data_IF_117995566175
#
_entry.id   IF_117995566175
#
_cell.length_a   1.000
_cell.length_b   1.000
_cell.length_c   1.000
_cell.angle_alpha   90.00
_cell.angle_beta   90.00
_cell.angle_gamma   90.00
#
_symmetry.space_group_name_H-M   'P 1'
#
loop_
_entity.id
_entity.type
_entity.pdbx_description
1 polymer ?
#
# COMPACT_ATOMS: atom_id res chain seq x y z
N UNK A 1 18.82 -5.43 -6.09
CA UNK A 1 17.82 -4.62 -6.33
C UNK A 1 16.09 -4.46 -6.44
N UNK A 2 15.14 -4.03 -5.67
CA UNK A 2 13.88 -3.92 -5.83
C UNK A 2 13.71 -3.28 -6.97
N UNK A 3 13.02 -3.28 -7.83
CA UNK A 3 12.04 -2.68 -9.18
C UNK A 3 10.35 -2.77 -8.78
N UNK A 4 10.27 -2.31 -8.40
CA UNK A 4 8.82 -1.95 -8.13
C UNK A 4 7.89 -1.12 -8.73
N UNK A 5 6.95 -1.66 -9.83
CA UNK A 5 6.21 -0.59 -10.82
C UNK A 5 4.44 -1.02 -10.41
N UNK A 6 3.96 0.44 -9.91
CA UNK A 6 2.76 0.20 -9.31
C UNK A 6 2.05 0.10 -9.90
N UNK A 7 1.39 0.64 -11.33
CA UNK A 7 1.12 0.45 -13.01
C UNK A 7 1.67 1.42 -13.95
N UNK A 8 1.43 0.70 -14.65
CA UNK A 8 2.63 1.63 -15.88
C UNK A 8 1.76 1.11 -17.38
N UNK A 9 1.42 2.45 -18.08
CA UNK A 9 1.00 2.25 -19.58
C UNK A 9 2.20 2.96 -20.40
N UNK A 10 3.22 2.91 -19.92
CA UNK A 10 4.39 3.64 -20.57
C UNK A 10 5.60 3.08 -20.66
N UNK A 11 6.09 2.24 -19.37
CA UNK A 11 7.97 2.06 -19.39
C UNK A 11 8.02 0.90 -19.12
N UNK A 12 7.21 -0.27 -19.79
CA UNK A 12 7.84 -1.70 -19.43
C UNK A 12 9.00 -1.95 -20.36
N UNK A 13 9.02 -0.98 -21.66
CA UNK A 13 10.20 -1.18 -22.53
C UNK A 13 11.47 -0.89 -22.17
N UNK A 14 11.49 -0.59 -20.97
CA UNK A 14 12.84 -0.27 -20.50
C UNK A 14 13.35 -1.07 -19.33
N UNK A 15 12.56 -1.26 -18.23
CA UNK A 15 13.01 -1.91 -17.20
C UNK A 15 12.80 -3.49 -17.36
N UNK A 16 11.94 -4.05 -18.40
CA UNK A 16 11.78 -5.85 -18.38
C UNK A 16 12.72 -6.15 -19.40
N UNK A 17 13.54 -5.43 -20.81
CA UNK A 17 14.26 -6.59 -21.02
C UNK A 17 15.99 -6.60 -20.35
N UNK A 18 16.11 -5.61 -19.49
CA UNK A 18 17.46 -5.62 -19.13
C UNK A 18 17.22 -6.64 -18.22
N UNK A 19 16.42 -6.75 -17.05
CA UNK A 19 16.85 -7.83 -16.25
C UNK A 19 16.41 -9.15 -16.17
N UNK A 20 15.37 -9.43 -17.57
CA UNK A 20 14.95 -10.98 -16.71
C UNK A 20 16.43 -11.96 -17.09
N UNK A 21 17.86 -11.79 -17.97
CA UNK A 21 18.56 -12.52 -16.68
C UNK A 21 19.10 -12.56 -15.78
N UNK A 22 18.84 -11.49 -14.64
CA UNK A 22 19.66 -11.05 -14.01
C UNK A 22 19.12 -11.68 -12.52
N UNK A 23 19.57 -12.25 -11.75
CA UNK A 23 19.22 -12.68 -10.36
C UNK A 23 19.41 -11.73 -9.54
N UNK A 24 20.47 -10.28 -9.81
CA UNK A 24 20.31 -9.88 -8.47
C UNK A 24 19.50 -8.43 -8.55
N UNK A 25 18.97 -9.09 -9.35
CA UNK A 25 17.75 -7.61 -9.20
C UNK A 25 15.95 -8.37 -9.78
N UNK A 26 15.18 -8.13 -9.02
CA UNK A 26 13.80 -8.57 -8.80
C UNK A 26 12.67 -7.67 -9.10
N UNK A 27 12.27 -8.09 -10.59
CA UNK A 27 11.23 -7.00 -10.76
C UNK A 27 9.78 -7.56 -10.62
N UNK A 28 9.26 -6.84 -9.80
CA UNK A 28 7.77 -6.94 -9.39
C UNK A 28 7.02 -5.77 -10.18
N UNK A 29 5.52 -6.38 -10.28
CA UNK A 29 4.83 -5.31 -11.41
C UNK A 29 3.49 -5.53 -11.12
N UNK A 30 2.64 -4.68 -10.87
CA UNK A 30 1.17 -4.83 -10.31
C UNK A 30 1.05 -4.26 -11.62
N UNK A 31 0.12 -4.62 -12.45
CA UNK A 31 -0.57 -4.18 -13.82
C UNK A 31 -2.34 -4.49 -14.38
N UNK A 32 -2.65 -4.11 -14.39
CA UNK A 32 -3.50 -4.58 -16.05
C UNK A 32 -3.09 -4.90 -17.01
N UNK A 33 -3.79 -6.22 -17.21
CA UNK A 33 -3.36 -6.95 -18.35
C UNK A 33 -4.38 -7.57 -19.31
N UNK A 34 -5.65 -8.09 -18.70
CA UNK A 34 -6.72 -8.43 -19.14
C UNK A 34 -6.51 -9.67 -20.32
N UNK A 35 -5.57 -10.80 -19.81
CA UNK A 35 -5.31 -11.77 -21.02
C UNK A 35 -4.31 -10.85 -22.32
N UNK A 36 -3.59 -9.41 -21.73
CA UNK A 36 -3.07 -9.19 -22.97
C UNK A 36 -3.80 -7.71 -23.99
N UNK A 37 -5.06 -7.85 -23.27
CA UNK A 37 -6.00 -6.83 -24.22
C UNK A 37 -5.48 -5.62 -23.21
N UNK A 38 -5.09 -5.10 -22.67
CA UNK A 38 -5.04 -3.91 -22.22
C UNK A 38 -2.99 -3.61 -22.66
N UNK A 39 -3.35 -2.30 -23.12
CA UNK A 39 -1.99 -1.51 -23.41
C UNK A 39 -0.43 -1.75 -22.10
N UNK A 40 0.27 -2.40 -22.47
CA UNK A 40 1.22 -2.77 -23.76
C UNK A 40 1.21 -4.36 -24.43
N UNK A 41 0.25 -4.83 -24.07
CA UNK A 41 -0.37 -6.47 -24.05
C UNK A 41 0.81 -7.31 -23.84
N UNK A 42 1.95 -7.14 -22.89
CA UNK A 42 2.57 -7.84 -22.15
C UNK A 42 2.81 -7.89 -21.13
N UNK A 43 3.47 -8.68 -19.75
CA UNK A 43 3.52 -9.25 -18.39
C UNK A 43 2.23 -10.23 -18.32
N UNK A 44 2.51 -11.37 -19.32
CA UNK A 44 1.68 -12.42 -18.69
C UNK A 44 2.55 -13.01 -17.37
N UNK A 45 1.56 -13.77 -16.34
CA UNK A 45 2.37 -14.11 -15.53
C UNK A 45 2.90 -15.46 -15.29
N UNK A 46 2.96 -16.25 -16.49
CA UNK A 46 3.87 -16.62 -16.98
C UNK A 46 5.39 -15.91 -17.24
N UNK A 47 5.46 -15.10 -17.78
CA UNK A 47 6.87 -14.03 -18.01
C UNK A 47 7.36 -14.33 -16.64
N UNK A 48 8.36 -15.46 -16.19
CA UNK A 48 9.02 -15.53 -14.80
C UNK A 48 10.54 -15.09 -14.63
N UNK A 49 11.11 -14.41 -16.11
CA UNK A 49 12.23 -14.45 -16.25
C UNK A 49 12.96 -15.50 -17.21
N UNK A 50 14.17 -15.42 -17.02
CA UNK A 50 14.62 -16.50 -18.04
C UNK A 50 16.21 -16.60 -17.87
N UNK A 51 17.01 -17.56 -18.19
CA UNK A 51 18.49 -17.89 -17.57
C UNK A 51 18.25 -18.01 -16.18
N UNK A 52 19.50 -17.54 -15.75
CA UNK A 52 19.86 -17.42 -14.15
C UNK A 52 18.57 -16.45 -13.72
N UNK A 53 17.97 -15.12 -14.22
CA UNK A 53 16.98 -14.54 -13.67
C UNK A 53 15.38 -15.92 -14.02
N UNK A 54 15.40 -16.20 -13.54
CA UNK A 54 14.18 -17.60 -13.70
C UNK A 54 13.68 -17.41 -12.13
N UNK A 55 12.42 -16.48 -11.93
CA UNK A 55 11.90 -16.46 -10.86
C UNK A 55 12.21 -15.10 -10.18
N UNK A 56 12.61 -14.22 -10.68
CA UNK A 56 13.21 -12.87 -10.25
C UNK A 56 12.25 -11.61 -11.56
N UNK A 57 11.46 -12.24 -12.32
CA UNK A 57 10.07 -10.97 -12.69
C UNK A 57 8.89 -11.92 -12.24
N UNK A 58 8.21 -11.37 -11.43
CA UNK A 58 7.01 -11.18 -10.94
C UNK A 58 5.67 -10.31 -11.56
N UNK A 59 5.26 -10.65 -12.78
CA UNK A 59 4.33 -10.10 -12.78
C UNK A 59 2.59 -10.63 -12.28
N UNK A 60 2.09 -9.36 -11.32
CA UNK A 60 0.71 -9.51 -11.18
C UNK A 60 -0.33 -8.63 -12.05
N UNK A 61 -0.70 -9.36 -13.27
CA UNK A 61 -1.19 -9.51 -14.11
C UNK A 61 -2.75 -9.30 -13.85
N UNK A 62 -3.54 -8.11 -13.72
CA UNK A 62 -4.68 -7.90 -13.32
C UNK A 62 -5.73 -8.41 -14.67
N UNK A 63 -6.80 -9.31 -14.33
CA UNK A 63 -7.25 -9.82 -15.23
C UNK A 63 -9.10 -10.12 -14.77
N UNK A 64 -9.81 -9.45 -15.80
CA UNK A 64 -10.95 -9.89 -15.49
C UNK A 64 -12.05 -8.47 -16.20
N UNK A 65 -11.10 -6.93 -16.38
CA UNK A 65 -11.55 -6.30 -16.88
C UNK A 65 -11.76 -4.91 -15.88
N UNK A 66 -12.50 -4.65 -16.05
CA UNK A 66 -13.05 -3.00 -15.15
C UNK A 66 -14.02 -3.35 -13.84
N UNK A 67 -14.81 -3.94 -14.09
CA UNK A 67 -15.91 -4.23 -13.66
C UNK A 67 -16.39 -5.60 -12.84
N UNK A 68 -16.21 -4.69 -11.36
CA UNK A 68 -15.56 -4.00 -10.59
C UNK A 68 -15.02 -3.64 -10.80
N UNK A 69 -13.98 -2.20 -10.78
CA UNK A 69 -12.72 -1.95 -10.92
C UNK A 69 -11.84 -2.70 -9.35
N UNK A 70 -10.36 -2.87 -10.35
CA UNK A 70 -9.74 -2.97 -8.67
C UNK A 70 -9.37 -1.30 -7.61
N UNK A 71 -9.38 -2.07 -6.76
CA UNK A 71 -9.37 -1.14 -5.81
C UNK A 71 -8.10 -1.29 -4.80
N UNK A 72 -8.34 -0.56 -3.94
CA UNK A 72 -7.48 -0.24 -2.25
C UNK A 72 -6.99 -1.77 -1.73
N UNK A 73 -8.16 -2.56 -1.66
CA UNK A 73 -8.35 -3.52 -0.46
C UNK A 73 -7.43 -4.68 -1.73
N UNK A 74 -7.33 -4.90 -2.82
CA UNK A 74 -7.08 -5.45 -3.95
C UNK A 74 -5.68 -5.67 -4.14
N UNK A 75 -5.18 -4.22 -4.43
CA UNK A 75 -3.44 -3.78 -4.26
C UNK A 75 -2.92 -4.39 -2.63
N UNK A 76 -3.66 -4.29 -1.96
CA UNK A 76 -3.27 -4.62 -0.39
C UNK A 76 -2.94 -5.53 -0.01
N UNK A 77 -3.51 -6.51 -0.92
CA UNK A 77 -4.11 -7.85 -1.04
C UNK A 77 -2.94 -8.50 -1.28
N UNK A 78 -2.74 -7.83 -2.69
CA UNK A 78 -1.61 -8.24 -3.57
C UNK A 78 0.02 -8.01 -2.83
N UNK A 79 -0.39 -6.84 -2.32
CA UNK A 79 1.44 -6.96 -1.50
C UNK A 79 1.53 -7.64 -0.29
N UNK A 80 0.29 -8.30 0.61
CA UNK A 80 0.52 -9.07 1.73
C UNK A 80 0.56 -10.36 1.22
N UNK A 81 0.06 -10.69 0.14
CA UNK A 81 0.12 -12.43 -0.12
C UNK A 81 1.48 -12.59 -1.23
N UNK A 82 1.62 -11.84 -2.01
CA UNK A 82 3.03 -11.80 -3.06
C UNK A 82 3.86 -10.90 -2.71
N UNK A 83 3.68 -9.31 -2.68
CA UNK A 83 4.70 -8.16 -3.02
C UNK A 83 5.85 -8.72 -1.87
N UNK A 84 5.32 -8.15 -0.58
CA UNK A 84 5.55 -8.46 0.88
C UNK A 84 6.58 -9.60 1.12
N UNK A 85 5.52 -11.02 0.94
CA UNK A 85 6.16 -12.33 0.82
C UNK A 85 7.91 -12.56 0.03
N UNK A 86 7.48 -11.93 -0.95
CA UNK A 86 8.56 -12.73 -2.47
C UNK A 86 10.05 -11.31 -1.65
N UNK A 87 9.42 -10.12 -1.53
CA UNK A 87 10.15 -9.04 -1.44
C UNK A 87 11.48 -9.15 -0.39
N UNK A 88 10.64 -9.74 0.87
CA UNK A 88 11.45 -10.04 2.02
C UNK A 88 12.37 -11.60 1.77
N UNK A 89 11.84 -12.18 1.48
CA UNK A 89 12.77 -13.47 1.02
C UNK A 89 13.77 -12.69 0.36
N UNK A 90 13.70 -11.99 -0.91
CA UNK A 90 14.38 -11.35 -1.99
C UNK A 90 15.82 -10.68 -0.77
N UNK A 91 15.51 -10.22 0.40
CA UNK A 91 16.64 -9.86 1.14
C UNK A 91 17.22 -8.38 0.69
N UNK A 92 16.55 -7.34 -0.51
CA UNK A 92 17.10 -6.04 -1.31
C UNK A 92 17.81 -5.28 -0.37
N UNK A 93 18.99 -5.00 -0.98
CA UNK A 93 19.65 -3.92 -0.71
C UNK A 93 19.09 -2.49 -0.56
N UNK A 94 18.53 -2.15 -1.55
CA UNK A 94 18.15 -0.94 -2.28
C UNK A 94 16.32 -1.17 -3.03
N UNK A 95 15.38 -0.28 -2.56
CA UNK A 95 14.28 -0.51 -3.32
C UNK A 95 14.28 0.95 -4.19
N UNK A 96 13.98 0.64 -5.32
CA UNK A 96 13.18 1.61 -6.60
C UNK A 96 11.90 1.42 -6.86
N UNK A 97 11.10 1.91 -6.63
CA UNK A 97 9.90 2.51 -7.30
C UNK A 97 9.62 3.19 -8.48
N UNK A 98 9.05 2.41 -10.02
CA UNK A 98 8.65 3.23 -11.00
C UNK A 98 7.39 3.59 -10.41
N UNK A 99 6.69 4.44 -10.11
CA UNK A 99 5.84 4.92 -9.28
C UNK A 99 4.56 5.68 -10.57
N UNK A 100 4.06 5.08 -11.22
CA UNK A 100 3.29 5.51 -11.80
C UNK A 100 1.49 5.46 -11.10
N UNK A 101 0.56 6.89 -10.59
CA UNK A 101 -0.27 6.80 -10.17
C UNK A 101 -2.00 6.79 -11.52
N UNK A 102 -1.67 6.31 -12.34
CA UNK A 102 -2.87 5.77 -13.35
C UNK A 102 -4.07 4.84 -13.10
N UNK A 103 -3.52 4.13 -12.11
CA UNK A 103 -4.60 2.99 -11.11
C UNK A 103 -5.42 4.20 -10.05
N UNK A 104 -5.28 5.59 -10.21
CA UNK A 104 -6.10 6.14 -9.31
C UNK A 104 -7.45 6.11 -9.89
N UNK A 105 -8.30 6.85 -9.16
CA UNK A 105 -9.63 7.07 -9.02
C UNK A 105 -9.55 8.23 -9.94
N UNK A 106 -10.57 8.27 -10.75
CA UNK A 106 -10.20 9.43 -11.90
C UNK A 106 -10.00 9.08 -13.30
N UNK A 107 -9.57 8.00 -13.51
CA UNK A 107 -8.41 7.71 -14.75
C UNK A 107 -9.50 6.56 -15.45
N UNK A 108 -10.18 7.48 -16.88
CA UNK A 108 -10.85 6.51 -17.90
C UNK A 108 -10.63 5.16 -18.05
N UNK A 109 -11.18 4.53 -18.16
CA UNK A 109 -11.24 3.01 -18.67
C UNK A 109 -9.93 2.65 -19.80
N UNK A 110 -9.94 3.52 -21.09
CA UNK A 110 -8.90 3.05 -21.74
C UNK A 110 -7.26 3.56 -21.22
N UNK A 111 -6.95 4.12 -20.30
CA UNK A 111 -6.17 4.91 -19.31
C UNK A 111 -5.85 4.00 -18.32
N UNK A 112 -6.60 3.40 -17.51
CA UNK A 112 -6.75 2.85 -16.50
C UNK A 112 -7.91 1.96 -15.99
N UNK A 113 -8.75 2.49 -15.79
CA UNK A 113 -10.47 2.09 -14.71
C UNK A 113 -10.28 1.38 -13.88
N UNK A 114 -9.16 1.68 -12.79
CA UNK A 114 -9.53 1.37 -11.68
C UNK A 114 -9.29 2.48 -10.47
N UNK A 115 -9.70 2.20 -9.50
CA UNK A 115 -10.65 2.82 -8.39
C UNK A 115 -9.47 2.70 -6.95
N UNK A 116 -7.93 2.92 -7.15
CA UNK A 116 -7.51 2.77 -6.15
C UNK A 116 -7.22 4.56 -6.01
N UNK A 117 -7.30 4.68 -4.34
CA UNK A 117 -7.30 5.66 -3.74
C UNK A 117 -5.44 6.61 -2.98
N UNK A 118 -5.39 7.41 -3.54
CA UNK A 118 -4.30 8.23 -3.27
C UNK A 118 -3.65 8.04 -2.06
N UNK A 119 -4.33 7.75 -0.70
CA UNK A 119 -4.08 7.11 0.33
C UNK A 119 -3.52 5.59 0.39
N UNK A 120 -3.99 4.82 -0.77
CA UNK A 120 -3.56 3.53 -0.70
C UNK A 120 -2.30 3.24 -1.35
N UNK A 121 -1.70 4.66 -1.82
CA UNK A 121 -0.40 4.74 -2.48
C UNK A 121 0.95 5.20 -1.25
N UNK A 122 0.48 6.07 -0.47
CA UNK A 122 0.98 6.22 0.72
C UNK A 122 1.17 4.91 1.46
N UNK A 123 -0.44 4.03 1.70
CA UNK A 123 -0.14 2.20 2.21
C UNK A 123 1.25 1.45 1.46
N UNK A 124 0.93 1.36 0.42
CA UNK A 124 1.67 0.91 0.02
C UNK A 124 3.48 1.28 -0.32
N UNK A 125 3.73 2.56 -0.03
CA UNK A 125 4.76 2.86 0.38
C UNK A 125 5.51 2.93 1.52
N UNK A 126 4.64 2.98 2.32
CA UNK A 126 5.05 2.35 3.99
C UNK A 126 5.51 0.77 4.02
N UNK A 127 4.43 0.14 2.82
CA UNK A 127 5.15 -1.32 3.18
C UNK A 127 6.38 -1.39 2.76
N UNK A 128 6.50 -0.97 2.10
CA UNK A 128 7.82 -0.84 0.91
C UNK A 128 8.95 -0.26 1.72
N UNK A 129 8.90 0.17 2.64
CA UNK A 129 10.21 1.34 3.49
C UNK A 129 10.48 0.22 4.79
N UNK A 130 9.69 -0.59 4.55
CA UNK A 130 9.90 -1.98 5.68
C UNK A 130 10.98 -2.53 5.52
N UNK A 131 11.44 -2.64 4.07
CA UNK A 131 12.60 -3.20 3.14
C UNK A 131 14.07 -2.34 3.41
N UNK A 132 15.02 -3.00 2.73
CA UNK A 132 16.33 -2.49 2.66
C UNK A 132 16.40 -1.31 3.83
N UNK A 133 15.98 -1.36 5.10
CA UNK A 133 16.33 -0.63 5.83
C UNK A 133 15.54 0.46 5.71
N UNK A 134 14.91 0.95 4.75
CA UNK A 134 14.25 2.36 4.63
C UNK A 134 14.81 3.01 3.58
N UNK A 135 15.84 2.11 2.54
CA UNK A 135 16.65 2.80 1.52
C UNK A 135 15.58 2.19 0.00
N UNK A 136 14.47 3.26 0.18
CA UNK A 136 13.33 3.51 -0.75
C UNK A 136 13.85 4.55 -1.81
N UNK A 137 13.49 4.24 -3.02
CA UNK A 137 13.40 5.67 -4.11
C UNK A 137 12.54 5.64 -5.20
N UNK A 138 11.62 7.05 -5.23
CA UNK A 138 10.40 6.64 -5.97
C UNK A 138 10.66 7.78 -7.33
N UNK A 139 10.38 7.20 -8.50
CA UNK A 139 10.28 8.02 -9.52
C UNK A 139 9.23 7.94 -10.44
N UNK A 140 8.55 9.25 -10.71
CA UNK A 140 7.42 9.08 -11.19
C UNK A 140 6.91 8.71 -12.75
N UNK A 141 6.28 8.02 -13.15
CA UNK A 141 5.87 7.65 -14.32
C UNK A 141 4.96 7.92 -15.00
N UNK A 142 3.61 7.09 -14.91
CA UNK A 142 2.39 7.56 -15.68
C UNK A 142 1.35 8.11 -14.65
N UNK A 143 0.37 8.47 -15.06
CA UNK A 143 -1.02 9.05 -14.37
C UNK A 143 -1.10 10.53 -15.22
N UNK A 144 -2.61 10.44 -15.83
CA UNK A 144 -2.66 11.58 -16.50
C UNK A 144 -3.77 12.71 -16.05
N UNK A 145 -4.44 12.45 -15.26
CA UNK A 145 -5.10 13.43 -13.96
C UNK A 145 -4.72 14.03 -13.16
N UNK A 146 -4.28 15.04 -12.88
CA UNK A 146 -3.28 16.07 -12.10
C UNK A 146 -3.62 15.59 -10.86
N UNK A 147 -4.97 16.36 -10.42
CA UNK A 147 -5.75 15.38 -9.46
C UNK A 147 -5.12 14.68 -8.65
N UNK A 148 -5.01 13.25 -9.38
CA UNK A 148 -5.29 11.88 -8.68
C UNK A 148 -3.47 11.38 -8.46
N UNK A 149 -2.53 12.79 -9.22
CA UNK A 149 -1.07 12.27 -9.44
C UNK A 149 -0.73 13.32 -8.18
N UNK A 150 -1.16 14.66 -7.82
CA UNK A 150 -0.91 15.60 -7.21
C UNK A 150 -1.13 14.76 -5.37
N UNK A 151 -2.33 14.25 -5.12
CA UNK A 151 -2.89 13.60 -4.28
C UNK A 151 -2.35 12.27 -3.78
N UNK A 152 -1.76 11.64 -5.02
CA UNK A 152 -1.10 10.17 -4.31
C UNK A 152 0.31 10.67 -4.49
N UNK A 153 1.04 11.82 -5.03
CA UNK A 153 2.68 12.16 -4.47
C UNK A 153 2.71 12.37 -3.44
N UNK A 154 1.37 13.24 -3.25
CA UNK A 154 1.63 14.05 -1.56
C UNK A 154 1.67 12.46 -0.20
N UNK A 155 0.54 12.33 -0.77
CA UNK A 155 0.51 10.54 0.27
C UNK A 155 1.90 9.88 0.07
N UNK A 156 2.05 9.78 -0.75
CA UNK A 156 3.27 8.65 -1.24
C UNK A 156 4.54 9.34 -0.04
N UNK A 157 4.86 11.00 -0.62
CA UNK A 157 5.71 11.60 0.55
C UNK A 157 5.10 12.29 2.12
N UNK A 158 4.21 11.86 2.37
CA UNK A 158 3.65 11.79 3.90
C UNK A 158 3.99 10.56 4.35
N UNK A 159 3.85 9.78 3.56
CA UNK A 159 3.88 8.02 3.80
C UNK A 159 5.41 8.04 4.53
N UNK A 160 6.07 8.83 3.49
CA UNK A 160 7.40 8.57 3.90
C UNK A 160 7.58 9.08 5.29
N UNK A 161 7.20 9.91 6.04
CA UNK A 161 7.15 10.95 7.20
C UNK A 161 6.05 10.13 8.42
N UNK A 162 5.38 8.62 8.01
CA UNK A 162 4.78 7.82 8.88
C UNK A 162 2.86 8.54 8.94
N UNK A 163 2.84 6.94 8.80
CA UNK A 163 0.78 6.92 8.94
C UNK A 163 0.59 5.44 8.65
N UNK A 164 -0.45 5.20 9.35
CA UNK A 164 -1.03 3.63 9.43
C UNK A 164 -1.79 2.64 8.25
N UNK A 165 -2.02 1.53 7.92
CA UNK A 165 -2.58 0.46 6.89
C UNK A 165 -4.07 0.33 7.06
N UNK A 166 -4.73 0.63 5.98
CA UNK A 166 -6.03 -0.20 6.36
C UNK A 166 -6.33 -1.59 5.89
N UNK A 167 -7.54 -2.36 6.43
CA UNK A 167 -7.57 -3.95 5.67
C UNK A 167 -9.15 -4.16 5.04
N UNK A 168 -9.07 -5.57 4.61
CA UNK A 168 -10.44 -5.19 3.40
C UNK A 168 -10.39 -6.43 2.82
N UNK A 169 -11.21 -7.62 2.52
CA UNK A 169 -11.61 -8.69 1.88
C UNK A 169 -11.68 -8.63 0.03
N UNK A 170 -10.33 -8.58 -0.52
CA UNK A 170 -10.37 -8.58 -2.38
C UNK A 170 -11.50 -9.29 -2.80
N UNK A 171 -11.89 -8.52 -4.01
CA UNK A 171 -12.78 -9.15 -5.25
C UNK A 171 -12.19 -10.44 -5.67
N UNK A 172 -13.41 -11.63 -5.85
CA UNK A 172 -13.20 -12.74 -7.00
C UNK A 172 -12.00 -12.71 -7.52
N UNK A 173 -12.27 -11.49 -8.72
CA UNK A 173 -11.42 -11.54 -10.20
C UNK A 173 -10.08 -11.43 -9.68
N UNK A 174 -9.64 -10.87 -8.64
CA UNK A 174 -8.61 -10.42 -7.82
C UNK A 174 -7.78 -11.83 -7.23
N UNK A 175 -8.70 -12.42 -6.20
CA UNK A 175 -8.72 -13.34 -5.71
C UNK A 175 -7.87 -14.60 -6.76
N UNK A 176 -8.51 -14.23 -7.66
CA UNK A 176 -7.96 -15.51 -8.80
C UNK A 176 -7.10 -14.93 -9.76
N UNK A 177 -6.34 -13.41 -10.09
CA UNK A 177 -5.36 -13.17 -10.44
C UNK A 177 -4.24 -13.50 -9.74
N UNK A 178 -4.64 -13.33 -8.01
CA UNK A 178 -3.72 -13.80 -7.01
C UNK A 178 -3.32 -14.90 -7.04
N UNK A 179 -4.06 -15.49 -6.57
CA UNK A 179 -3.83 -17.43 -6.66
C UNK A 179 -3.08 -17.77 -7.76
N UNK A 180 -3.29 -17.15 -9.06
CA UNK A 180 -2.75 -17.88 -10.77
C UNK A 180 -1.14 -17.42 -10.16
N UNK A 181 -0.96 -16.14 -9.63
CA UNK A 181 0.79 -15.77 -9.20
C UNK A 181 1.29 -16.53 -8.64
N UNK A 182 0.43 -17.03 -7.44
CA UNK A 182 1.19 -17.67 -6.33
C UNK A 182 1.66 -19.38 -6.36
N UNK A 183 0.41 -19.52 -7.60
CA UNK A 183 0.73 -21.35 -7.95
C UNK A 183 2.42 -21.05 -9.39
N UNK A 184 2.36 -20.15 -10.02
CA UNK A 184 3.24 -19.91 -10.84
C UNK A 184 4.62 -19.23 -10.00
N UNK A 185 4.22 -18.97 -8.89
CA UNK A 185 5.75 -18.25 -8.12
C UNK A 185 6.09 -19.28 -7.16
N UNK A 186 5.09 -20.02 -6.47
CA UNK A 186 5.65 -21.37 -5.35
C UNK A 186 7.11 -21.68 -5.55
N UNK A 187 6.84 -22.24 -7.04
CA UNK A 187 8.32 -23.00 -7.72
C UNK A 187 9.33 -22.62 -7.49
N UNK A 188 9.33 -21.62 -7.18
CA UNK A 188 10.70 -20.38 -7.11
C UNK A 188 10.86 -19.69 -5.61
N UNK A 189 9.77 -19.20 -5.00
CA UNK A 189 9.96 -18.60 -3.72
C UNK A 189 8.84 -19.67 -2.35
N UNK A 190 9.91 -20.28 -1.60
CA UNK A 190 9.50 -21.19 -0.26
C UNK A 190 8.52 -20.51 0.12
N UNK A 191 8.45 -19.12 0.12
CA UNK A 191 7.29 -18.05 1.15
C UNK A 191 6.16 -18.53 0.78
N UNK A 192 5.71 -18.93 -0.45
CA UNK A 192 4.49 -18.96 -1.20
C UNK A 192 4.47 -20.36 -1.36
N UNK A 193 5.16 -21.74 -1.02
CA UNK A 193 4.55 -22.70 -1.17
C UNK A 193 3.75 -23.43 0.21
N UNK A 194 3.54 -22.75 1.11
CA UNK A 194 2.72 -23.14 2.26
C UNK A 194 0.90 -22.38 2.16
N UNK A 195 0.97 -21.38 1.09
CA UNK A 195 -0.15 -20.53 0.47
C UNK A 195 -0.82 -21.80 -0.96
N UNK A 196 0.08 -22.20 -1.78
CA UNK A 196 0.28 -22.62 -2.89
C UNK A 196 -0.54 -24.30 -2.41
N UNK A 197 -0.20 -24.81 -1.36
CA UNK A 197 -0.04 -25.65 -0.62
C UNK A 197 -1.80 -26.27 -0.51
N UNK A 198 -2.43 -25.43 0.13
CA UNK A 198 -3.58 -24.72 1.02
C UNK A 198 -4.53 -24.83 -0.19
N UNK A 199 -4.57 -25.92 -0.85
CA UNK A 199 -5.30 -26.26 -2.47
C UNK A 199 -6.92 -25.96 -2.27
N UNK A 200 -7.42 -25.83 -1.22
CA UNK A 200 -8.53 -25.75 -0.59
C UNK A 200 -9.20 -25.01 -0.02
N UNK A 201 -8.85 -23.67 -0.03
CA UNK A 201 -9.09 -22.36 0.64
C UNK A 201 -8.96 -21.23 -0.65
N UNK A 202 -9.87 -20.93 -0.60
CA UNK A 202 -9.75 -19.79 -1.66
C UNK A 202 -8.96 -18.32 -0.69
N UNK A 203 -8.38 -17.20 -1.56
CA UNK A 203 -8.53 -16.27 -0.92
C UNK A 203 -9.18 -15.55 -0.26
N UNK A 204 -10.55 -15.76 -0.69
CA UNK A 204 -11.79 -15.64 -0.13
C UNK A 204 -11.99 -15.98 1.71
N UNK A 205 -11.18 -17.26 1.53
CA UNK A 205 -11.93 -17.78 2.97
C UNK A 205 -11.19 -18.15 3.91
N UNK A 206 -9.62 -17.07 3.62
CA UNK A 206 -8.79 -17.29 4.88
C UNK A 206 -8.95 -15.97 5.92
N UNK A 207 -9.89 -16.75 7.10
CA UNK A 207 -9.51 -15.76 7.98
C UNK A 207 -7.84 -15.18 8.11
N UNK A 208 -7.82 -13.51 7.50
CA UNK A 208 -6.89 -12.93 8.06
C UNK A 208 -7.00 -12.15 9.73
N UNK A 209 -7.90 -13.27 10.30
CA UNK A 209 -8.34 -13.00 11.51
C UNK A 209 -7.15 -14.11 12.84
N UNK A 210 -6.03 -13.75 13.56
CA UNK A 210 -5.23 -14.32 13.93
C UNK A 210 -4.87 -12.75 14.82
N UNK A 211 -5.72 -12.68 16.04
CA UNK A 211 -5.28 -11.57 17.16
C UNK A 211 -5.51 -9.82 16.52
N UNK A 212 -6.50 -9.14 17.30
CA UNK A 212 -7.13 -7.76 17.50
C UNK A 212 -6.12 -7.41 18.98
N UNK A 213 -5.25 -6.32 18.87
CA UNK A 213 -4.63 -5.41 19.58
C UNK A 213 -4.64 -4.16 19.06
N UNK A 214 -4.72 -3.98 17.89
CA UNK A 214 -4.88 -2.17 17.79
C UNK A 214 -6.22 -1.70 18.04
N UNK A 215 -7.38 -2.13 18.11
CA UNK A 215 -8.27 -1.43 18.57
C UNK A 215 -8.78 -0.87 20.30
N UNK A 216 -7.57 -2.08 21.06
CA UNK A 216 -7.72 -2.03 22.49
C UNK A 216 -6.66 -0.80 22.55
N UNK A 217 -5.46 -1.24 21.58
CA UNK A 217 -4.34 -0.38 22.07
C UNK A 217 -4.49 1.48 21.54
N UNK A 218 -5.51 1.52 20.54
CA UNK A 218 -5.92 3.00 20.19
C UNK A 218 -7.14 3.58 21.54
N UNK A 219 -7.64 2.89 22.18
CA UNK A 219 -8.48 3.13 23.23
C UNK A 219 -7.82 3.32 24.08
N UNK A 220 -6.79 2.35 24.56
CA UNK A 220 -5.88 3.14 25.74
C UNK A 220 -5.02 4.12 25.94
N UNK A 221 -4.68 4.08 24.40
CA UNK A 221 -3.49 5.36 24.51
C UNK A 221 -4.58 7.03 24.59
N UNK A 222 -5.87 6.84 23.28
CA UNK A 222 -6.81 7.90 23.93
C UNK A 222 -6.95 8.09 25.42
N UNK A 223 -7.28 7.01 26.06
CA UNK A 223 -7.55 7.33 27.67
C UNK A 223 -6.43 7.79 28.39
N UNK A 224 -4.96 7.40 27.87
CA UNK A 224 -3.84 7.50 28.61
C UNK A 224 -3.72 9.35 28.59
N UNK A 225 -3.92 9.89 27.42
CA UNK A 225 -3.88 10.82 26.70
C UNK A 225 -4.76 12.35 27.49
N UNK A 226 -5.78 11.58 27.71
CA UNK A 226 -7.21 12.15 28.72
C UNK A 226 -6.53 12.69 30.05
N UNK A 227 -5.76 11.70 30.55
CA UNK A 227 -5.41 11.40 32.23
C UNK A 227 -4.30 12.75 32.14
N UNK A 228 -3.54 13.10 30.95
CA UNK A 228 -2.11 13.56 31.69
C UNK A 228 -3.04 15.08 31.11
N UNK A 229 -3.99 15.24 31.78
CA UNK A 229 -4.30 17.10 32.35
C UNK A 229 -3.56 17.78 33.48
N UNK A 230 -2.59 18.69 33.14
CA UNK A 230 -2.00 19.08 34.17
C UNK A 230 -2.59 20.08 34.99
N UNK A 231 -2.48 20.07 36.40
CA UNK A 231 -3.48 20.67 37.52
C UNK A 231 -2.30 21.84 37.65
N UNK A 232 -3.11 23.19 36.79
CA UNK A 232 -2.86 24.54 37.21
C UNK A 232 -3.26 24.83 39.19
N UNK A 233 -1.81 25.01 39.88
CA UNK A 233 -1.51 25.15 41.23
C UNK A 233 -2.23 26.94 40.80
N UNK A 234 -3.05 27.26 41.56
CA UNK A 234 -3.29 28.85 42.06
C UNK A 234 -2.28 28.88 43.40
N UNK A 235 -1.60 30.42 42.67
CA UNK A 235 -1.08 30.59 44.43
C UNK A 235 -2.17 31.50 45.38
N UNK A 236 -2.27 30.83 46.34
CA UNK A 236 -2.00 31.83 47.29
C UNK A 236 -3.26 33.10 48.10
N UNK A 237 -3.93 32.25 49.24
CA UNK A 237 -4.74 33.57 49.78
C UNK A 237 -3.85 34.32 50.27
N UNK A 238 -3.97 35.45 50.57
CA UNK A 238 -3.95 36.93 51.80
C UNK A 238 -5.27 37.39 52.43
N UNK A 239 -5.87 37.11 53.76
CA UNK A 239 -6.43 37.85 54.45
C UNK A 239 -6.83 38.98 54.76
N UNK A 240 -8.61 39.37 54.51
CA UNK A 240 -9.42 39.95 55.27
C UNK A 240 -8.63 41.55 56.20
N UNK A 241 -9.60 42.30 56.07
CA UNK A 241 -10.51 42.97 56.58
C UNK A 241 -11.40 44.11 55.82
N UNK A 242 -12.37 44.29 56.74
CA UNK A 242 -13.42 45.47 57.12
C UNK A 242 -14.04 45.86 56.14
N UNK A 243 -15.83 45.96 56.35
CA UNK A 243 -17.07 46.84 56.49
C UNK A 243 -16.97 48.17 55.62
N UNK A 244 -17.61 48.31 55.42
CA UNK A 244 -19.12 49.30 55.15
C UNK A 244 -19.97 49.40 54.22
N UNK A 245 -21.50 49.50 54.55
CA UNK A 245 -22.55 49.30 54.09
C UNK A 245 -22.50 50.94 53.23
N UNK A 246 -23.10 50.99 51.83
CA UNK A 246 -23.99 51.71 51.42
C UNK A 246 -24.80 52.16 49.94
N UNK A 247 -26.04 51.59 50.43
CA UNK A 247 -26.91 51.69 48.83
C UNK A 247 -27.12 53.16 48.41
N UNK A 248 -27.59 53.37 46.82
CA UNK A 248 -27.86 54.48 46.54
C UNK A 248 -27.68 54.48 45.14
N UNK A 249 -28.18 53.71 44.17
CA UNK A 249 -29.38 54.99 43.61
C UNK A 249 -28.90 55.87 42.63
N UNK A 250 -29.29 55.60 41.34
CA UNK A 250 -30.17 56.92 40.21
C UNK A 250 -29.00 57.83 39.85
N UNK A 251 -29.00 58.08 38.35
CA UNK A 251 -29.49 59.34 37.50
C UNK A 251 -27.90 59.91 37.08
N UNK A 252 -28.02 59.96 36.15
CA UNK A 252 -28.12 60.97 35.17
C UNK A 252 -27.56 60.37 33.53
#
# INVERSE_FOLDING_TARGET
>A
ILSFSLNLQTLKLFSLIFFLHDPNVLYISLHRYDNGNFFPGSGAPEEVGSGAGVGFNVNIAWTGGVEPPMGDVEYLTAFRSVVMPIAQQFSPDVVLVSAGFDAVEGHQSPLGGYNVSAKCFGQLTQLLMGLAGGRVVMALEGGHDLTAICDASEACVSALLGDAVRRGKPCPKACASLERVIEIQSKHWSCLQSLSQTSGHSLLDCPLGAKGQSEKDEADTVSAMASLSVDVEQPGSVPDNSETSRSAEQLW
#
